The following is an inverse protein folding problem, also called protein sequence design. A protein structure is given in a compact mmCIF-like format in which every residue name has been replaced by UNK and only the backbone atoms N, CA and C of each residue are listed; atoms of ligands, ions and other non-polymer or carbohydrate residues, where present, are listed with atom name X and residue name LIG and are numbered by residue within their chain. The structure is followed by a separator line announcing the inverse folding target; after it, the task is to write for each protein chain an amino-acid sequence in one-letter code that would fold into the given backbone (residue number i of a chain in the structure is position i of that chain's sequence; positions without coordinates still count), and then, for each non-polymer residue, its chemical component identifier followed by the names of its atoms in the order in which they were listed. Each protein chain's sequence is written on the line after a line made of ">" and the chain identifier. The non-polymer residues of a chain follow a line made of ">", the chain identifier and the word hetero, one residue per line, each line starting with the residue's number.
data_IF_728810640146
#
_entry.id   IF_728810640146
#
_cell.length_a   1.000
_cell.length_b   1.000
_cell.length_c   1.000
_cell.angle_alpha   90.00
_cell.angle_beta   90.00
_cell.angle_gamma   90.00
#
_symmetry.space_group_name_H-M   'P 1'
#
loop_
_entity.id
_entity.type
_entity.pdbx_description
1 polymer ?
#
# COMPACT_ATOMS: atom_id res chain seq x y z
N UNK A 1 18.27 5.71 15.20
CA UNK A 1 18.49 5.77 16.55
C UNK A 1 19.02 3.90 17.00
N UNK A 2 20.04 3.82 18.08
CA UNK A 2 20.37 2.82 17.86
C UNK A 2 19.58 2.10 18.90
N UNK A 3 18.46 2.68 19.67
CA UNK A 3 17.58 1.78 20.77
C UNK A 3 16.16 2.42 20.38
N UNK A 4 15.37 1.90 21.31
CA UNK A 4 14.12 2.00 20.76
C UNK A 4 13.26 3.43 21.11
N UNK A 5 12.56 3.97 20.40
CA UNK A 5 12.37 5.56 20.77
C UNK A 5 10.65 5.20 21.47
N UNK A 6 10.23 6.22 21.69
CA UNK A 6 8.80 6.40 22.12
C UNK A 6 7.24 5.81 21.78
N UNK A 7 6.33 5.85 22.18
CA UNK A 7 5.44 5.57 21.70
C UNK A 7 5.04 4.32 21.83
N UNK A 8 4.93 3.57 20.49
CA UNK A 8 4.57 2.16 20.46
C UNK A 8 5.92 1.29 19.70
N UNK A 9 6.98 2.61 19.23
CA UNK A 9 7.96 1.98 18.68
C UNK A 9 8.84 0.43 19.36
N UNK A 10 8.63 0.63 20.48
CA UNK A 10 9.08 -0.86 21.26
C UNK A 10 8.42 -1.93 21.51
N UNK A 11 6.88 -1.61 21.18
CA UNK A 11 5.92 -2.63 21.19
C UNK A 11 6.03 -3.17 19.84
N UNK A 12 6.55 -2.64 18.35
CA UNK A 12 6.48 -3.01 17.44
C UNK A 12 8.00 -3.44 17.18
N UNK A 13 9.10 -3.24 17.85
CA UNK A 13 10.09 -3.83 17.87
C UNK A 13 10.25 -5.15 18.23
N UNK A 14 9.49 -4.95 19.46
CA UNK A 14 9.39 -6.19 20.59
C UNK A 14 8.60 -7.10 20.11
N UNK A 15 7.37 -6.94 19.47
CA UNK A 15 6.56 -7.82 18.40
C UNK A 15 6.64 -8.36 17.28
N UNK A 16 7.74 -7.63 16.52
CA UNK A 16 8.38 -7.97 15.62
C UNK A 16 9.79 -9.10 15.12
N UNK A 17 9.77 -8.51 16.60
CA UNK A 17 11.20 -9.62 17.11
C UNK A 17 10.87 -11.21 17.47
N UNK A 18 9.80 -11.17 17.95
CA UNK A 18 9.27 -12.54 18.69
C UNK A 18 8.22 -12.90 17.84
N UNK A 19 7.51 -12.04 16.62
CA UNK A 19 6.65 -12.66 15.81
C UNK A 19 5.58 -12.53 16.80
N UNK A 20 5.10 -11.60 17.76
CA UNK A 20 3.32 -11.68 18.27
C UNK A 20 2.56 -10.62 17.73
N UNK A 21 1.54 -10.27 18.43
CA UNK A 21 0.22 -9.90 17.62
C UNK A 21 0.50 -8.48 18.43
N UNK A 22 0.91 -7.03 17.80
CA UNK A 22 0.84 -5.81 18.39
C UNK A 22 -0.73 -5.11 19.09
N UNK A 23 -1.00 -4.53 19.02
CA UNK A 23 -2.54 -3.81 19.52
C UNK A 23 -3.10 -3.58 18.03
N UNK A 24 -4.65 -3.09 18.24
CA UNK A 24 -5.64 -3.26 17.02
C UNK A 24 -5.03 -1.86 16.47
N UNK A 25 -5.20 -1.78 15.10
CA UNK A 25 -5.39 -2.53 13.99
C UNK A 25 -4.34 -3.90 13.64
N UNK A 26 -3.29 -4.09 14.31
CA UNK A 26 -2.38 -5.00 14.44
C UNK A 26 -1.38 -4.25 12.65
N UNK A 27 0.05 -4.60 12.57
CA UNK A 27 0.56 -4.76 11.26
C UNK A 27 1.74 -5.66 11.15
N UNK A 28 0.83 -6.81 10.49
CA UNK A 28 1.55 -8.20 10.13
C UNK A 28 2.48 -7.95 8.96
N UNK A 29 2.22 -7.54 8.29
CA UNK A 29 3.24 -7.59 7.30
C UNK A 29 4.93 -6.21 7.66
N UNK A 30 4.27 -5.35 8.61
CA UNK A 30 5.69 -4.95 9.27
C UNK A 30 5.95 -6.39 10.28
N UNK A 31 5.43 -6.83 11.12
CA UNK A 31 5.92 -7.29 12.00
C UNK A 31 6.95 -8.72 11.06
N UNK A 32 6.42 -9.37 10.00
CA UNK A 32 7.08 -10.13 9.52
C UNK A 32 8.21 -9.24 8.70
N UNK A 33 8.58 -8.13 8.41
CA UNK A 33 9.46 -7.40 7.41
C UNK A 33 10.61 -7.11 8.71
N UNK A 34 10.08 -6.59 9.87
CA UNK A 34 10.97 -6.32 11.00
C UNK A 34 11.42 -7.33 11.46
N UNK A 35 11.17 -8.75 11.93
CA UNK A 35 11.71 -10.15 12.35
C UNK A 35 12.78 -10.73 10.98
N UNK A 36 12.48 -10.17 9.85
CA UNK A 36 13.38 -10.82 8.89
C UNK A 36 14.44 -9.51 9.31
N UNK A 37 14.50 -8.11 9.17
CA UNK A 37 15.75 -7.41 9.56
C UNK A 37 16.44 -8.00 11.16
N UNK A 38 15.75 -8.32 11.92
CA UNK A 38 15.70 -8.66 13.21
C UNK A 38 17.17 -10.16 13.41
N UNK A 39 16.72 -10.98 11.91
CA UNK A 39 18.15 -11.68 11.88
C UNK A 39 19.30 -11.62 11.36
N UNK A 40 19.39 -10.07 10.74
CA UNK A 40 20.77 -9.66 10.93
C UNK A 40 21.89 -9.45 11.87
N UNK A 41 20.84 -9.39 13.03
CA UNK A 41 22.25 -9.90 14.12
C UNK A 41 22.11 -11.08 15.08
N UNK A 42 22.63 -11.47 15.87
CA UNK A 42 22.36 -12.69 17.03
C UNK A 42 22.15 -12.15 18.13
N UNK A 43 22.77 -10.69 18.29
CA UNK A 43 22.48 -9.80 19.73
C UNK A 43 21.37 -9.21 19.66
N UNK A 44 20.52 -9.77 21.21
CA UNK A 44 19.08 -9.14 21.37
C UNK A 44 19.24 -7.49 21.83
N UNK A 45 20.56 -6.79 22.43
CA UNK A 45 20.80 -5.80 22.29
C UNK A 45 20.94 -4.79 21.17
N UNK A 46 20.49 -5.15 19.81
CA UNK A 46 21.23 -4.82 18.53
C UNK A 46 20.03 -4.98 17.87
N UNK A 47 18.82 -5.60 18.23
CA UNK A 47 17.20 -6.26 17.78
C UNK A 47 16.42 -4.28 17.09
N UNK A 48 16.53 -3.57 18.36
CA UNK A 48 16.69 -2.51 17.86
C UNK A 48 16.47 -1.65 16.85
N UNK A 49 18.02 -1.24 16.72
CA UNK A 49 18.99 -0.90 15.46
C UNK A 49 18.57 -1.40 14.33
N UNK A 50 18.83 -2.80 14.05
CA UNK A 50 17.70 -3.24 13.08
C UNK A 50 16.83 -3.07 12.46
N UNK A 51 15.75 -2.90 13.55
CA UNK A 51 14.46 -2.50 12.92
C UNK A 51 14.33 -1.12 12.36
N UNK A 52 15.22 0.01 13.25
CA UNK A 52 15.16 1.29 12.81
C UNK A 52 16.03 1.49 11.62
N UNK A 53 17.03 0.91 11.38
CA UNK A 53 17.80 0.43 9.81
C UNK A 53 16.79 0.29 8.77
N UNK A 54 15.93 -0.86 9.11
CA UNK A 54 14.51 -1.15 8.34
C UNK A 54 13.77 0.10 7.56
N UNK A 55 13.57 1.25 8.91
CA UNK A 55 12.56 1.83 8.77
C UNK A 55 13.43 3.49 8.14
N UNK A 56 14.67 3.54 8.06
CA UNK A 56 15.88 4.29 7.22
C UNK A 56 15.89 3.68 5.97
N UNK A 57 15.81 2.37 5.37
CA UNK A 57 15.86 2.32 4.23
C UNK A 57 14.50 2.22 3.56
N UNK A 58 13.48 2.05 4.23
CA UNK A 58 11.93 2.34 3.57
C UNK A 58 11.90 3.85 3.26
N UNK A 59 12.45 4.72 4.10
CA UNK A 59 12.26 6.40 4.10
C UNK A 59 13.12 6.81 2.83
N UNK A 60 14.26 5.91 2.60
CA UNK A 60 15.41 6.21 1.36
C UNK A 60 14.27 5.67 0.41
N UNK A 61 13.55 4.80 0.24
CA UNK A 61 12.89 4.46 -0.53
C UNK A 61 11.92 5.61 -1.31
N UNK A 62 11.29 5.03 -0.28
CA UNK A 62 10.09 6.72 -0.53
C UNK A 62 10.70 7.80 -0.64
N UNK A 63 11.82 8.34 -0.56
CA UNK A 63 13.03 9.72 -0.82
C UNK A 63 12.90 9.29 -2.71
N UNK A 64 13.22 8.38 -2.73
CA UNK A 64 13.98 7.92 -4.42
C UNK A 64 12.16 7.88 -5.35
N UNK A 65 11.01 7.51 -5.04
CA UNK A 65 9.78 7.26 -5.88
C UNK A 65 9.57 8.93 -5.60
N UNK A 66 9.32 9.64 -4.42
CA UNK A 66 8.67 10.59 -4.45
C UNK A 66 9.64 12.05 -5.87
N UNK A 67 11.19 11.96 -5.72
CA UNK A 67 11.95 12.27 -6.65
C UNK A 67 11.62 12.13 -7.93
N UNK A 68 11.23 10.85 -8.17
CA UNK A 68 10.65 10.25 -9.42
C UNK A 68 9.29 10.42 -10.33
N UNK A 69 8.44 11.11 -9.16
CA UNK A 69 7.18 11.41 -8.87
C UNK A 69 7.46 12.93 -9.71
N UNK A 70 8.03 13.88 -8.92
CA UNK A 70 8.08 15.58 -9.17
C UNK A 70 9.08 15.10 -9.96
N UNK A 71 9.66 14.67 -10.70
CA UNK A 71 10.77 14.81 -11.96
C UNK A 71 9.59 14.35 -13.33
N UNK A 72 8.83 13.78 -13.09
CA UNK A 72 8.01 12.76 -13.71
C UNK A 72 6.97 14.39 -14.02
N UNK A 73 6.50 14.82 -13.37
CA UNK A 73 5.34 15.86 -13.40
C UNK A 73 6.07 17.03 -13.79
N UNK A 74 7.10 17.30 -13.18
CA UNK A 74 7.97 18.14 -13.70
C UNK A 74 8.16 18.57 -15.23
N UNK A 75 8.86 16.83 -15.85
CA UNK A 75 9.10 16.62 -17.40
C UNK A 75 7.57 17.00 -18.16
N UNK A 76 6.32 16.62 -17.76
CA UNK A 76 4.86 16.72 -18.29
C UNK A 76 4.44 18.08 -18.66
N UNK A 77 4.83 19.22 -17.36
CA UNK A 77 4.32 20.40 -17.33
C UNK A 77 5.44 21.30 -18.26
N UNK A 78 6.96 21.40 -18.05
CA UNK A 78 7.70 21.89 -18.67
C UNK A 78 8.08 21.36 -20.16
N UNK A 79 8.10 20.05 -20.63
CA UNK A 79 8.91 19.60 -21.48
C UNK A 79 7.96 18.51 -21.80
N UNK A 80 6.43 18.37 -22.70
CA UNK A 80 5.46 17.82 -23.25
C UNK A 80 5.98 16.73 -24.14
N UNK A 81 7.06 17.26 -24.96
CA UNK A 81 7.95 16.70 -26.31
C UNK A 81 9.23 16.21 -25.86
N UNK A 82 9.79 15.15 -26.33
CA UNK A 82 11.17 15.17 -26.06
C UNK A 82 12.10 15.75 -26.86
N UNK A 83 11.40 16.37 -28.05
CA UNK A 83 12.11 16.93 -28.97
C UNK A 83 12.67 18.45 -28.22
N UNK A 84 11.85 18.99 -27.31
CA UNK A 84 11.88 20.10 -26.71
C UNK A 84 12.53 20.23 -25.64
N UNK A 85 13.38 18.98 -25.51
CA UNK A 85 14.59 18.74 -24.09
C UNK A 85 15.45 19.91 -24.40
N UNK A 86 15.89 20.78 -23.44
CA UNK A 86 16.89 21.65 -23.35
C UNK A 86 17.54 21.37 -22.35
N UNK A 87 18.84 21.36 -22.32
CA UNK A 87 19.66 21.34 -20.93
C UNK A 87 19.02 22.31 -19.84
N UNK A 88 18.26 23.41 -19.94
CA UNK A 88 17.91 24.45 -18.96
C UNK A 88 16.37 23.68 -18.24
N UNK A 89 16.25 23.50 -19.50
CA UNK A 89 14.58 22.45 -19.23
C UNK A 89 15.11 21.07 -18.32
N UNK A 90 16.37 20.54 -18.58
CA UNK A 90 16.84 19.42 -17.97
C UNK A 90 16.79 20.02 -16.50
N UNK A 91 17.87 20.37 -15.87
CA UNK A 91 18.62 20.82 -15.17
C UNK A 91 17.13 21.86 -14.15
N UNK A 92 16.39 22.07 -14.39
CA UNK A 92 14.95 22.65 -13.91
C UNK A 92 14.09 21.24 -13.78
N UNK A 93 13.77 20.65 -14.43
CA UNK A 93 13.12 19.05 -14.06
C UNK A 93 13.96 18.57 -12.81
N UNK A 94 14.70 18.16 -13.07
CA UNK A 94 15.60 17.37 -12.15
C UNK A 94 16.15 18.40 -10.61
N UNK A 95 16.38 19.68 -10.96
CA UNK A 95 16.57 20.14 -9.74
C UNK A 95 15.33 20.50 -8.83
N UNK A 96 14.06 20.66 -9.34
CA UNK A 96 12.45 20.57 -9.11
C UNK A 96 12.61 19.57 -8.16
N UNK A 97 13.03 18.19 -8.94
CA UNK A 97 13.14 17.03 -8.02
C UNK A 97 13.44 16.99 -7.02
N UNK A 98 15.08 17.07 -6.91
CA UNK A 98 16.08 17.72 -6.15
C UNK A 98 15.67 18.39 -5.04
N UNK A 99 14.70 19.49 -5.10
CA UNK A 99 14.35 20.18 -3.96
C UNK A 99 13.24 19.79 -3.08
N UNK A 100 12.36 19.54 -4.00
CA UNK A 100 10.87 18.41 -3.37
C UNK A 100 11.34 17.40 -2.74
N UNK A 101 12.09 16.42 -2.90
CA UNK A 101 12.94 15.23 -2.31
C UNK A 101 13.40 15.25 -1.13
N UNK A 102 14.39 16.57 -1.23
CA UNK A 102 15.27 17.10 0.64
C UNK A 102 14.84 17.84 0.83
N UNK A 103 13.64 18.95 0.51
CA UNK A 103 12.56 19.50 1.01
C UNK A 103 12.03 18.27 2.44
N UNK A 104 11.38 17.35 1.56
CA UNK A 104 10.49 16.25 2.59
C UNK A 104 11.49 15.25 3.55
N UNK A 105 13.05 15.03 2.94
CA UNK A 105 14.18 14.62 4.09
C UNK A 105 14.28 15.17 5.07
N UNK A 106 14.28 16.64 5.17
CA UNK A 106 14.52 17.53 6.39
C UNK A 106 13.72 17.77 7.05
N UNK A 107 12.09 17.46 6.79
CA UNK A 107 11.10 17.55 6.98
C UNK A 107 11.51 17.06 8.89
N UNK A 108 10.78 17.27 9.86
CA UNK A 108 11.00 16.50 11.00
C UNK A 108 10.05 15.49 11.72
N UNK A 109 9.07 15.50 10.66
CA UNK A 109 8.10 14.45 10.96
C UNK A 109 8.54 13.26 10.18
N UNK A 110 9.47 13.50 8.60
CA UNK A 110 9.68 12.65 7.94
C UNK A 110 10.84 11.85 8.75
N UNK A 111 11.76 12.98 9.01
CA UNK A 111 13.17 12.14 9.65
C UNK A 111 13.06 11.41 11.00
N UNK A 112 12.25 11.79 11.53
CA UNK A 112 11.43 11.43 13.07
C UNK A 112 10.99 10.00 12.74
N UNK A 113 9.68 9.44 11.87
CA UNK A 113 9.60 8.49 11.29
C UNK A 113 10.99 7.48 10.54
N UNK A 114 11.72 8.41 9.91
CA UNK A 114 12.79 7.91 9.47
C UNK A 114 13.94 6.62 10.33
N UNK A 115 13.93 7.23 11.65
CA UNK A 115 15.26 6.94 13.02
C UNK A 115 14.45 5.54 13.40
N UNK A 116 13.27 5.29 13.60
CA UNK A 116 12.11 4.44 14.32
C UNK A 116 11.90 3.16 13.88
N UNK A 117 11.45 2.44 14.74
CA UNK A 117 10.99 1.24 14.31
C UNK A 117 9.06 1.12 14.52
N UNK A 118 8.86 1.60 13.94
CA UNK A 118 7.50 2.24 13.46
C UNK A 118 6.72 1.87 11.93
N UNK A 119 5.37 1.83 12.05
CA UNK A 119 4.88 1.61 10.93
C UNK A 119 5.04 3.19 9.63
N UNK A 120 4.78 4.30 10.13
CA UNK A 120 5.06 4.81 9.07
C UNK A 120 6.04 5.14 8.04
N UNK A 121 7.19 4.79 8.19
CA UNK A 121 8.24 5.23 7.60
C UNK A 121 8.29 3.93 6.45
N UNK A 122 7.19 2.71 6.37
CA UNK A 122 7.18 1.81 5.55
C UNK A 122 5.69 1.58 5.21
N UNK A 123 4.84 2.60 5.58
CA UNK A 123 3.72 3.01 5.05
C UNK A 123 3.53 4.17 3.88
N UNK A 124 4.90 5.29 4.16
CA UNK A 124 5.32 6.35 3.01
C UNK A 124 5.59 5.86 1.84
N UNK A 125 6.28 4.89 1.97
CA UNK A 125 6.94 4.32 0.83
C UNK A 125 5.74 3.25 -0.05
N UNK A 126 4.93 2.88 0.82
CA UNK A 126 3.83 2.06 -0.04
C UNK A 126 3.14 3.48 -0.67
N UNK A 127 2.94 4.53 -0.14
CA UNK A 127 1.94 5.86 -0.43
C UNK A 127 2.77 6.17 -1.88
N UNK A 128 4.33 6.18 -1.62
CA UNK A 128 5.20 6.94 -3.19
C UNK A 128 5.41 5.95 -3.97
N UNK A 129 5.54 4.90 -3.50
CA UNK A 129 5.56 4.17 -4.78
C UNK A 129 4.08 3.53 -5.39
N UNK A 130 2.64 3.46 -4.92
CA UNK A 130 1.52 3.63 -5.61
C UNK A 130 1.17 4.37 -6.33
N UNK A 131 2.03 6.08 -5.90
CA UNK A 131 1.69 7.00 -6.39
C UNK A 131 2.43 7.12 -7.92
N UNK A 132 3.88 6.58 -7.39
CA UNK A 132 4.58 6.40 -8.94
C UNK A 132 4.02 5.64 -9.37
N UNK A 133 3.79 4.38 -9.60
CA UNK A 133 3.11 3.10 -10.22
C UNK A 133 2.15 3.48 -11.25
N UNK A 134 0.53 4.70 -10.67
CA UNK A 134 -0.11 5.02 -10.90
C UNK A 134 0.11 6.00 -12.54
N UNK A 135 1.09 7.34 -12.07
CA UNK A 135 1.76 7.80 -13.51
C UNK A 135 2.35 6.90 -14.33
N UNK A 136 3.18 5.59 -13.74
CA UNK A 136 3.63 5.10 -14.92
C UNK A 136 2.53 4.21 -15.56
N UNK A 137 1.56 3.79 -15.41
CA UNK A 137 0.74 3.24 -15.66
C UNK A 137 -0.23 4.21 -17.06
N UNK A 138 -0.70 5.84 -16.33
CA UNK A 138 -1.05 6.59 -17.04
C UNK A 138 -0.99 6.84 -18.26
N UNK A 139 1.16 6.82 -18.05
CA UNK A 139 1.99 7.19 -19.05
C UNK A 139 1.96 5.68 -20.58
N UNK A 140 1.37 4.81 -19.88
CA UNK A 140 1.61 3.11 -20.71
C UNK A 140 0.21 3.18 -20.96
N UNK A 141 -0.74 3.65 -20.89
CA UNK A 141 -2.29 2.92 -20.58
C UNK A 141 -2.62 2.36 -22.12
N UNK A 142 -2.54 3.11 -22.99
CA UNK A 142 -2.74 2.79 -24.18
C UNK A 142 -1.65 1.81 -24.74
N UNK A 143 -0.91 1.19 -24.09
CA UNK A 143 -0.05 -0.31 -24.41
C UNK A 143 -0.94 -1.66 -24.12
N UNK A 144 -0.61 -2.36 -24.99
CA UNK A 144 -0.75 -4.03 -24.95
C UNK A 144 -0.94 -4.27 -23.20
N UNK A 145 -1.55 -4.83 -22.61
CA UNK A 145 -1.39 -5.39 -21.07
C UNK A 145 -0.92 -4.29 -20.00
N UNK A 146 -1.21 -2.88 -20.44
CA UNK A 146 -1.17 -1.96 -19.88
C UNK A 146 -1.79 -2.12 -18.23
N UNK A 147 -2.74 -2.87 -18.26
CA UNK A 147 -3.47 -3.30 -17.01
C UNK A 147 -2.83 -4.34 -15.52
N UNK A 148 -1.38 -4.47 -16.26
CA UNK A 148 -0.94 -4.99 -15.10
C UNK A 148 0.26 -4.36 -14.05
N UNK A 149 0.19 -3.07 -14.42
CA UNK A 149 -0.07 -1.99 -13.56
C UNK A 149 -0.86 -1.35 -12.31
N UNK A 150 -1.98 -1.55 -13.03
CA UNK A 150 -3.33 -1.17 -11.95
C UNK A 150 -3.51 -2.79 -10.92
N UNK A 151 -2.75 -3.75 -11.49
CA UNK A 151 -3.46 -5.11 -10.77
C UNK A 151 -2.12 -5.34 -9.68
N UNK A 152 -1.19 -4.44 -10.02
CA UNK A 152 0.16 -4.43 -9.29
C UNK A 152 -0.09 -3.04 -7.87
N UNK A 153 -0.68 -2.43 -8.57
CA UNK A 153 -1.22 -1.02 -7.48
C UNK A 153 -2.15 -1.55 -6.47
N UNK A 154 -3.02 -2.54 -6.90
CA UNK A 154 -4.12 -3.10 -6.23
C UNK A 154 -3.49 -4.09 -5.09
N UNK A 155 -2.46 -4.67 -5.58
CA UNK A 155 -1.76 -5.99 -4.96
C UNK A 155 -1.11 -5.09 -3.90
N UNK A 156 -0.25 -3.90 -3.89
CA UNK A 156 0.63 -2.89 -3.06
C UNK A 156 -0.40 -2.69 -2.04
N UNK A 157 -1.35 -1.95 -2.54
CA UNK A 157 -2.07 -1.56 -1.90
C UNK A 157 -3.06 -2.58 -0.34
N UNK A 158 -3.14 -3.95 -0.93
CA UNK A 158 -3.69 -4.97 0.07
C UNK A 158 -2.10 -5.16 0.93
N UNK A 159 -1.18 -5.18 0.13
CA UNK A 159 -0.35 -5.59 1.59
C UNK A 159 0.35 -4.39 2.13
N UNK A 160 -0.04 -3.11 1.74
CA UNK A 160 0.01 -2.03 2.51
C UNK A 160 -0.92 -2.24 3.64
N UNK A 161 -1.82 -2.61 3.57
CA UNK A 161 -2.59 -2.64 4.79
C UNK A 161 -2.47 -3.61 5.96
N UNK A 162 -1.45 -4.73 5.37
CA UNK A 162 -0.21 -5.57 6.71
C UNK A 162 0.37 -4.56 7.00
N UNK A 163 1.00 -2.84 7.15
CA UNK A 163 1.67 -2.11 7.76
C UNK A 163 0.91 -1.03 8.36
N UNK A 164 -0.12 -0.61 7.70
CA UNK A 164 -0.90 0.65 7.81
C UNK A 164 -2.33 0.72 6.53
N UNK A 165 -3.09 1.05 6.91
CA UNK A 165 -4.09 2.01 6.74
C UNK A 165 -4.02 2.97 6.12
N UNK A 166 -2.85 4.08 6.52
CA UNK A 166 -2.46 5.24 5.68
C UNK A 166 -2.60 5.05 4.22
N UNK A 167 -2.06 4.39 3.67
CA UNK A 167 -2.01 4.13 1.89
C UNK A 167 -3.07 3.99 1.31
N UNK A 168 -4.60 3.76 2.30
CA UNK A 168 -5.54 4.07 1.26
C UNK A 168 -6.33 5.15 1.18
N UNK A 169 -5.80 5.99 2.00
CA UNK A 169 -5.51 7.44 1.06
C UNK A 169 -5.34 7.78 -0.24
N UNK A 170 -4.52 7.22 -0.48
CA UNK A 170 -3.85 7.25 -2.23
C UNK A 170 -4.97 6.86 -3.21
N UNK A 171 -5.80 6.08 -2.69
CA UNK A 171 -7.08 5.90 -3.42
C UNK A 171 -7.63 6.69 -4.69
N UNK A 172 -8.06 7.76 -3.70
CA UNK A 172 -8.98 9.10 -4.21
C UNK A 172 -7.93 9.45 -5.32
N UNK A 173 -6.37 9.88 -5.05
CA UNK A 173 -5.51 10.43 -6.09
C UNK A 173 -5.64 9.27 -7.64
N UNK A 174 -5.20 7.71 -7.41
CA UNK A 174 -5.78 6.79 -8.17
C UNK A 174 -6.69 6.97 -9.06
N UNK A 175 -7.46 6.72 -8.49
CA UNK A 175 -9.14 7.15 -9.31
C UNK A 175 -9.05 8.16 -9.76
N UNK A 176 -8.61 9.32 -9.14
CA UNK A 176 -8.92 10.58 -10.65
C UNK A 176 -7.73 10.48 -11.80
N UNK A 177 -6.64 10.42 -11.44
CA UNK A 177 -5.60 9.75 -13.08
C UNK A 177 -6.37 8.68 -13.61
N UNK A 178 -6.79 7.73 -13.38
CA UNK A 178 -7.41 6.84 -13.98
C UNK A 178 -9.03 7.15 -14.74
N UNK A 179 -9.68 8.74 -14.01
CA UNK A 179 -10.85 8.69 -14.74
C UNK A 179 -10.30 9.55 -15.60
N UNK A 180 -9.68 10.36 -15.45
CA UNK A 180 -8.98 11.57 -16.60
C UNK A 180 -7.95 10.93 -17.63
N UNK A 181 -7.36 9.89 -17.24
CA UNK A 181 -6.97 9.04 -18.49
C UNK A 181 -7.64 8.37 -19.46
N UNK A 182 -8.91 7.89 -18.75
CA UNK A 182 -9.70 7.56 -19.09
C UNK A 182 -11.00 8.01 -20.40
N UNK A 183 -11.05 9.25 -19.80
CA UNK A 183 -11.92 9.92 -20.12
C UNK A 183 -11.33 11.59 -20.86
N UNK A 184 -11.25 11.76 -21.77
CA UNK A 184 -10.49 13.16 -22.48
C UNK A 184 -10.69 14.39 -22.45
N UNK A 185 -12.33 13.91 -22.41
CA UNK A 185 -13.76 14.99 -22.57
C UNK A 185 -14.19 15.48 -20.81
N UNK A 186 -13.45 14.96 -19.73
CA UNK A 186 -13.94 14.83 -18.17
C UNK A 186 -14.57 16.15 -18.20
N UNK A 187 -15.30 16.35 -16.95
CA UNK A 187 -16.56 17.45 -16.74
C UNK A 187 -16.09 17.32 -15.54
N UNK A 188 -16.78 18.56 -14.68
CA UNK A 188 -16.69 19.04 -13.16
C UNK A 188 -17.48 17.91 -12.63
N UNK A 189 -18.83 17.59 -13.24
CA UNK A 189 -19.47 16.81 -12.30
C UNK A 189 -18.70 15.44 -12.11
N UNK A 190 -18.69 15.07 -13.82
CA UNK A 190 -17.91 13.83 -13.59
C UNK A 190 -16.46 13.88 -12.54
N UNK A 191 -15.70 14.69 -12.43
CA UNK A 191 -14.67 14.57 -12.13
C UNK A 191 -15.23 14.54 -9.89
N UNK A 192 -16.19 14.98 -9.58
CA UNK A 192 -16.90 14.68 -8.53
C UNK A 192 -17.42 13.82 -8.14
N UNK A 193 -17.99 12.78 -8.89
CA UNK A 193 -18.29 11.48 -8.81
C UNK A 193 -17.30 10.91 -8.76
N UNK A 194 -16.79 10.97 -9.33
CA UNK A 194 -14.94 9.93 -9.53
C UNK A 194 -14.68 10.34 -7.75
N UNK A 195 -14.35 11.45 -7.21
CA UNK A 195 -13.71 11.71 -6.09
C UNK A 195 -14.60 11.36 -5.03
N UNK A 196 -16.02 11.24 -4.99
CA UNK A 196 -16.82 10.76 -4.20
C UNK A 196 -16.69 9.40 -4.05
N UNK A 197 -17.07 9.04 -5.08
CA UNK A 197 -16.94 7.42 -5.43
C UNK A 197 -15.82 6.45 -5.17
N UNK A 198 -14.43 7.52 -4.62
CA UNK A 198 -13.23 7.00 -4.38
C UNK A 198 -13.12 7.13 -2.85
N UNK A 199 -13.85 8.02 -2.28
CA UNK A 199 -14.12 8.02 -0.88
C UNK A 199 -14.77 7.23 -0.74
N UNK A 200 -15.93 6.80 -1.22
CA UNK A 200 -17.16 5.55 -1.00
C UNK A 200 -16.41 4.17 -0.85
N UNK A 201 -15.44 4.18 -2.16
CA UNK A 201 -14.24 3.04 -1.81
C UNK A 201 -13.41 2.81 -0.77
N UNK A 202 -12.93 3.78 -0.21
CA UNK A 202 -11.97 4.29 1.13
C UNK A 202 -13.14 3.76 2.10
N UNK A 203 -14.16 4.27 2.15
CA UNK A 203 -15.03 3.64 3.47
C UNK A 203 -15.15 2.42 3.41
N UNK A 204 -15.40 1.45 2.14
CA UNK A 204 -15.92 0.37 2.53
C UNK A 204 -14.46 -0.40 2.51
N UNK A 205 -13.73 -0.24 1.91
CA UNK A 205 -12.39 -1.05 2.67
C UNK A 205 -12.48 -1.10 3.77
N UNK A 206 -12.01 0.44 4.70
CA UNK A 206 -11.69 0.45 6.06
C UNK A 206 -12.91 -0.09 6.93
N UNK A 207 -14.11 -0.15 6.40
CA UNK A 207 -15.54 -0.01 7.05
C UNK A 207 -15.94 -1.69 7.19
N UNK A 208 -15.61 -1.85 5.92
CA UNK A 208 -16.14 -3.14 5.42
C UNK A 208 -15.77 -4.44 5.37
N UNK A 209 -14.41 -4.04 4.34
CA UNK A 209 -13.65 -5.38 3.91
C UNK A 209 -12.71 -5.81 5.09
N UNK A 210 -11.71 -4.85 5.99
CA UNK A 210 -10.91 -5.11 6.65
C UNK A 210 -11.47 -5.84 8.30
N UNK A 211 -13.05 -5.33 8.30
CA UNK A 211 -13.34 -5.77 10.16
C UNK A 211 -14.50 -7.01 9.49
N UNK A 212 -14.50 -6.65 8.26
CA UNK A 212 -15.99 -7.68 8.11
C UNK A 212 -15.55 -8.95 7.63
N UNK A 213 -13.96 -9.34 7.09
CA UNK A 213 -13.41 -10.68 7.24
C UNK A 213 -13.27 -11.39 7.74
N UNK A 214 -12.55 -10.31 9.23
CA UNK A 214 -12.19 -11.05 10.62
C UNK A 214 -13.33 -10.94 11.13
N UNK A 215 -14.48 -10.34 11.55
CA UNK A 215 -15.87 -10.74 12.43
C UNK A 215 -16.38 -11.58 11.41
N UNK A 216 -17.07 -12.43 10.15
CA UNK A 216 -17.34 -13.23 9.34
C UNK A 216 -16.53 -14.09 10.30
N UNK A 217 -14.95 -14.57 9.95
CA UNK A 217 -14.42 -15.81 10.51
C UNK A 217 -14.71 -15.80 11.92
N UNK A 218 -14.80 -14.81 12.94
CA UNK A 218 -15.50 -14.86 14.26
C UNK A 218 -16.69 -15.72 14.45
N UNK A 219 -17.82 -14.69 13.47
CA UNK A 219 -18.80 -15.62 13.31
C UNK A 219 -19.13 -17.03 12.74
N UNK A 220 -18.70 -17.35 11.85
CA UNK A 220 -18.36 -18.99 11.79
C UNK A 220 -17.69 -19.55 12.86
N UNK A 221 -16.88 -19.45 13.45
CA UNK A 221 -16.11 -20.13 15.28
C UNK A 221 -17.50 -20.20 16.07
N UNK A 222 -17.90 -19.06 15.75
CA UNK A 222 -19.25 -19.09 17.28
C UNK A 222 -20.34 -20.02 17.24
N UNK A 223 -20.55 -19.99 15.25
CA UNK A 223 -21.81 -21.09 15.34
C UNK A 223 -21.01 -22.31 15.41
N UNK A 224 -20.25 -22.70 14.82
CA UNK A 224 -19.90 -24.20 14.94
C UNK A 224 -19.15 -24.64 15.43
N UNK A 225 -18.77 -23.94 16.89
CA UNK A 225 -18.38 -24.27 18.38
C UNK A 225 -19.72 -24.29 19.12
N UNK A 226 -20.07 -23.24 19.63
CA UNK A 226 -20.95 -22.68 19.94
C UNK A 226 -21.91 -23.28 19.81
N UNK A 227 -22.28 -23.00 18.95
CA UNK A 227 -23.71 -23.32 18.09
C UNK A 227 -24.15 -24.62 17.90
N UNK A 228 -22.94 -25.35 17.08
CA UNK A 228 -22.81 -26.86 16.95
C UNK A 228 -22.31 -27.74 17.68
N UNK A 229 -21.69 -27.55 18.60
CA UNK A 229 -20.85 -28.60 19.52
C UNK A 229 -19.52 -28.76 19.04
N UNK A 230 -19.25 -28.30 17.67
CA UNK A 230 -17.72 -29.01 16.61
C UNK A 230 -16.44 -28.30 17.92
N UNK A 231 -15.57 -29.01 17.43
CA UNK A 231 -13.91 -29.04 18.29
C UNK A 231 -13.96 -27.21 17.52
N UNK A 232 -13.08 -26.78 18.77
CA UNK A 232 -12.49 -25.42 18.91
C UNK A 232 -11.22 -25.04 17.54
N UNK A 233 -11.51 -23.96 16.82
CA UNK A 233 -10.99 -23.89 15.08
C UNK A 233 -11.98 -24.49 13.92
N UNK A 234 -13.20 -25.21 14.39
CA UNK A 234 -14.01 -25.55 13.42
C UNK A 234 -14.17 -25.00 12.41
N UNK A 235 -15.03 -23.71 12.89
CA UNK A 235 -15.57 -22.96 12.26
C UNK A 235 -14.71 -21.83 11.12
N UNK A 236 -13.43 -21.49 11.99
CA UNK A 236 -12.92 -20.72 11.40
C UNK A 236 -12.17 -21.62 10.15
N UNK A 237 -11.86 -23.05 10.15
CA UNK A 237 -10.99 -23.59 8.99
C UNK A 237 -11.78 -23.59 7.82
N UNK A 238 -13.14 -24.00 8.12
CA UNK A 238 -14.17 -23.76 7.72
C UNK A 238 -14.47 -22.70 6.35
N UNK A 239 -14.10 -21.07 7.43
CA UNK A 239 -14.58 -19.85 6.54
C UNK A 239 -13.01 -19.85 5.71
N UNK A 240 -12.06 -20.47 6.54
CA UNK A 240 -10.79 -19.79 5.17
C UNK A 240 -10.86 -21.02 4.10
N UNK A 241 -11.76 -21.88 4.08
CA UNK A 241 -11.70 -22.62 3.14
C UNK A 241 -12.44 -22.28 1.81
N UNK A 242 -13.69 -21.55 2.84
CA UNK A 242 -14.86 -21.05 1.78
C UNK A 242 -14.13 -19.61 1.08
N UNK A 243 -13.69 -18.71 1.45
CA UNK A 243 -12.96 -17.72 1.28
C UNK A 243 -11.96 -18.30 0.42
N UNK A 244 -10.76 -18.68 0.10
CA UNK A 244 -9.86 -19.45 -0.44
C UNK A 244 -10.64 -20.52 -1.58
N UNK A 245 -11.73 -20.94 -1.76
CA UNK A 245 -12.53 -21.15 -3.27
C UNK A 245 -12.99 -20.12 -3.47
N UNK A 246 -13.65 -19.26 -2.85
CA UNK A 246 -13.90 -18.15 -3.77
C UNK A 246 -12.98 -17.65 -4.47
N UNK A 247 -12.14 -16.60 -3.93
CA UNK A 247 -10.70 -16.12 -4.16
C UNK A 247 -10.51 -16.99 -5.89
N UNK A 248 -10.55 -18.47 -6.03
CA UNK A 248 -9.81 -19.25 -6.91
C UNK A 248 -11.08 -19.33 -7.65
N UNK A 249 -11.77 -19.01 -7.02
CA UNK A 249 -13.05 -19.20 -8.56
C UNK A 249 -13.00 -18.07 -9.19
N UNK A 250 -13.03 -16.90 -8.54
CA UNK A 250 -13.03 -15.02 -9.42
C UNK A 250 -12.13 -15.22 -9.78
N UNK A 251 -10.76 -15.62 -9.43
CA UNK A 251 -9.69 -15.52 -10.16
C UNK A 251 -9.84 -16.72 -11.41
N UNK A 252 -10.40 -17.60 -11.66
CA UNK A 252 -10.84 -18.23 -12.76
C UNK A 252 -12.04 -17.68 -13.94
N UNK A 253 -13.03 -17.32 -12.95
CA UNK A 253 -13.66 -16.17 -13.91
C UNK A 253 -13.38 -14.97 -14.44
N UNK A 254 -11.97 -14.07 -13.99
CA UNK A 254 -11.29 -13.24 -14.45
C UNK A 254 -10.60 -13.48 -15.72
N UNK A 255 -10.41 -15.10 -16.05
CA UNK A 255 -9.96 -15.87 -17.35
C UNK A 255 -10.94 -16.00 -18.11
N UNK A 256 -12.13 -16.53 -17.48
CA UNK A 256 -13.33 -16.71 -18.49
C UNK A 256 -13.97 -15.10 -19.14
N UNK A 257 -14.19 -14.26 -18.13
CA UNK A 257 -14.70 -13.35 -18.43
C UNK A 257 -14.33 -11.77 -18.75
N UNK A 258 -13.51 -11.83 -20.10
CA UNK A 258 -12.39 -10.52 -19.98
C UNK A 258 -12.92 -9.38 -19.96
N UNK A 259 -14.83 -9.12 -19.95
CA UNK A 259 -14.79 -7.73 -19.75
C UNK A 259 -14.68 -6.83 -18.21
N UNK A 260 -14.39 -8.20 -17.06
CA UNK A 260 -14.48 -7.69 -15.73
C UNK A 260 -13.15 -7.94 -15.32
N UNK A 261 -12.35 -8.24 -16.06
CA UNK A 261 -10.97 -9.32 -15.96
C UNK A 261 -10.27 -8.44 -14.78
N UNK A 262 -9.84 -7.53 -15.56
CA UNK A 262 -9.18 -6.03 -14.15
C UNK A 262 -9.95 -5.72 -12.79
N UNK A 263 -10.93 -5.66 -12.75
CA UNK A 263 -11.62 -5.33 -11.54
C UNK A 263 -12.18 -6.46 -10.78
N UNK A 264 -12.04 -7.60 -11.24
CA UNK A 264 -12.22 -8.84 -10.61
C UNK A 264 -10.83 -9.14 -9.95
N UNK A 265 -9.87 -9.21 -10.53
CA UNK A 265 -8.45 -9.70 -10.21
C UNK A 265 -7.83 -8.29 -8.91
N UNK A 266 -7.87 -7.19 -9.59
CA UNK A 266 -7.67 -6.01 -8.40
C UNK A 266 -8.59 -6.14 -6.94
N UNK A 267 -9.91 -6.53 -7.28
CA UNK A 267 -10.98 -6.94 -5.83
C UNK A 267 -10.20 -7.75 -5.10
N UNK A 268 -10.30 -9.20 -5.92
CA UNK A 268 -9.63 -10.40 -5.38
C UNK A 268 -7.96 -10.22 -4.49
N UNK A 269 -7.18 -9.61 -5.11
CA UNK A 269 -5.59 -9.45 -4.83
C UNK A 269 -5.82 -8.50 -3.84
N UNK A 270 -7.49 -7.61 -3.60
CA UNK A 270 -7.02 -6.78 -2.44
C UNK A 270 -7.70 -7.57 -1.29
N UNK A 271 -8.72 -8.26 -1.65
CA UNK A 271 -9.51 -9.31 -0.40
C UNK A 271 -8.22 -9.94 -0.19
N UNK A 272 -7.60 -11.05 -1.12
CA UNK A 272 -6.61 -12.07 -0.27
C UNK A 272 -5.34 -11.60 0.63
N UNK A 273 -5.12 -10.05 0.29
CA UNK A 273 -3.98 -9.74 1.32
C UNK A 273 -4.83 -8.38 2.82
N UNK A 274 -5.69 -8.69 2.53
CA UNK A 274 -6.71 -8.31 3.63
C UNK A 274 -6.70 -9.32 5.02
#
# INVERSE_FOLDING_TARGET
>A
EPTASFWDCPEFITTGYKLEVGHPPGAPFFMLTANLFSQFTSDPSQVARMVNIMSALMSAACILFLFWSITYLAKKLICPREEDMTTGRLIAIMGSGLVGALAYTWSDTFWFSAVEGEVYAYSSLFTALVFWLILKWENRANEAHSDRWLILIAYLTGLSIGVHLLNLLCIPAIVLVYYYKKNPNASLKGSIIALIGSMVLVAAVLYGIVPGIVKVGGWFELLFVNGLGFSFNTGLIIYIIILAASIIWGVYESYTVRSRKLMNISFLTTVGLV
#
